data_IF_956442697663
#
_entry.id   IF_956442697663
#
_cell.length_a   1.000
_cell.length_b   1.000
_cell.length_c   1.000
_cell.angle_alpha   90.00
_cell.angle_beta   90.00
_cell.angle_gamma   90.00
#
_symmetry.space_group_name_H-M   'P 1'
#
loop_
_entity.id
_entity.type
_entity.pdbx_description
1 polymer ?
#
# COMPACT_ATOMS: atom_id res chain seq x y z
N UNK A 1 -11.70 -45.39 18.99
CA UNK A 1 -12.85 -44.03 18.49
C UNK A 1 -12.51 -43.07 18.84
N UNK A 2 -12.20 -42.09 19.83
CA UNK A 2 -11.53 -41.19 20.22
C UNK A 2 -10.20 -40.55 20.07
N UNK A 3 -9.23 -41.23 19.29
CA UNK A 3 -8.34 -40.82 18.50
C UNK A 3 -8.87 -40.70 17.53
N UNK A 4 -9.54 -41.39 16.77
CA UNK A 4 -10.19 -40.61 15.27
C UNK A 4 -10.97 -39.24 15.17
N UNK A 5 -11.39 -39.07 16.42
CA UNK A 5 -12.00 -37.77 16.69
C UNK A 5 -11.14 -36.24 17.06
N UNK A 6 -9.90 -36.98 18.14
CA UNK A 6 -8.76 -36.19 18.28
C UNK A 6 -7.81 -35.63 17.35
N UNK A 7 -7.50 -36.60 16.21
CA UNK A 7 -6.55 -36.40 14.83
C UNK A 7 -7.36 -35.00 13.94
N UNK A 8 -8.54 -35.10 13.60
CA UNK A 8 -9.53 -34.01 12.76
C UNK A 8 -9.52 -32.32 13.62
N UNK A 9 -9.71 -32.85 14.68
CA UNK A 9 -9.55 -31.64 15.28
C UNK A 9 -8.26 -30.47 15.56
N UNK A 10 -7.20 -31.43 15.78
CA UNK A 10 -6.40 -31.14 16.02
C UNK A 10 -5.30 -30.62 14.91
N UNK A 11 -6.20 -31.38 13.20
CA UNK A 11 -5.73 -31.15 12.28
C UNK A 11 -6.32 -29.59 11.67
N UNK A 12 -8.05 -29.23 12.02
CA UNK A 12 -8.40 -27.98 11.28
C UNK A 12 -7.60 -27.26 12.52
N UNK A 13 -7.71 -26.92 13.48
CA UNK A 13 -7.21 -26.32 14.27
C UNK A 13 -5.28 -25.90 13.81
N UNK A 14 -4.90 -26.68 13.16
CA UNK A 14 -3.63 -26.29 13.15
C UNK A 14 -3.21 -25.62 11.78
N UNK A 15 -4.11 -26.00 10.84
CA UNK A 15 -4.68 -25.54 9.29
C UNK A 15 -5.21 -24.44 9.31
N UNK A 16 -6.18 -23.92 10.50
CA UNK A 16 -6.45 -22.51 10.74
C UNK A 16 -6.07 -21.87 11.03
N UNK A 17 -4.65 -22.12 11.87
CA UNK A 17 -3.83 -21.28 12.45
C UNK A 17 -2.62 -20.54 11.16
N UNK A 18 -2.33 -21.77 10.45
CA UNK A 18 -1.96 -21.42 9.01
C UNK A 18 -2.18 -20.78 8.49
N UNK A 19 -3.74 -20.56 7.93
CA UNK A 19 -3.92 -19.92 7.21
C UNK A 19 -4.48 -18.39 7.34
N UNK A 20 -4.28 -17.81 8.78
CA UNK A 20 -4.24 -16.96 9.49
C UNK A 20 -3.03 -16.69 9.14
N UNK A 21 -2.08 -17.05 9.17
CA UNK A 21 -0.56 -16.57 9.65
C UNK A 21 -0.55 -15.89 8.27
N UNK A 22 -0.47 -17.02 7.09
CA UNK A 22 -0.20 -16.85 5.93
C UNK A 22 -0.73 -15.27 4.83
N UNK A 23 -2.34 -15.54 5.98
CA UNK A 23 -3.07 -14.14 5.06
C UNK A 23 -2.73 -12.81 5.56
N UNK A 24 -2.28 -12.57 7.08
CA UNK A 24 -2.30 -11.80 7.65
C UNK A 24 -0.42 -11.36 7.13
N UNK A 25 0.93 -12.52 6.59
CA UNK A 25 1.82 -11.81 5.60
C UNK A 25 1.48 -11.32 4.19
N UNK A 26 0.11 -11.66 3.59
CA UNK A 26 -0.16 -11.70 2.36
C UNK A 26 -0.27 -10.00 2.61
N UNK A 27 -1.27 -9.81 3.41
CA UNK A 27 -2.31 -8.34 3.90
C UNK A 27 -0.98 -7.70 3.93
N UNK A 28 -0.17 -7.87 4.98
CA UNK A 28 1.27 -6.93 4.86
C UNK A 28 1.97 -6.61 3.39
N UNK A 29 2.09 -7.63 3.07
CA UNK A 29 2.94 -7.15 1.91
C UNK A 29 1.89 -6.25 0.63
N UNK A 30 0.73 -6.36 0.75
CA UNK A 30 0.02 -5.60 0.21
C UNK A 30 -0.13 -4.26 0.71
N UNK A 31 -0.37 -3.86 1.93
CA UNK A 31 0.49 -2.62 2.88
C UNK A 31 1.50 -2.14 2.22
N UNK A 32 2.34 -2.86 2.17
CA UNK A 32 3.75 -2.66 1.99
C UNK A 32 3.86 -1.64 0.89
N UNK A 33 3.12 -2.52 -0.16
CA UNK A 33 3.43 -2.21 -1.70
C UNK A 33 2.73 -0.70 -1.56
N UNK A 34 1.41 -0.13 -0.71
CA UNK A 34 0.54 0.70 -0.84
C UNK A 34 1.63 1.70 -0.47
N UNK A 35 1.88 1.56 0.83
CA UNK A 35 2.56 2.46 0.92
C UNK A 35 3.85 2.78 0.55
N UNK A 36 4.97 2.23 0.17
CA UNK A 36 5.69 2.59 -0.66
C UNK A 36 5.34 3.21 -2.50
N UNK A 37 4.29 2.76 -2.69
CA UNK A 37 3.37 3.53 -3.75
C UNK A 37 3.56 5.30 -3.50
N UNK A 38 3.06 5.30 -2.05
CA UNK A 38 2.61 6.66 -1.56
C UNK A 38 3.60 7.24 -1.54
N UNK A 39 4.91 6.60 -0.49
CA UNK A 39 5.90 7.29 -0.61
C UNK A 39 7.13 7.36 -1.83
N UNK A 40 6.74 6.36 -2.94
CA UNK A 40 7.22 7.20 -4.37
C UNK A 40 6.34 8.01 -4.67
N UNK A 41 5.30 7.91 -4.82
CA UNK A 41 4.24 9.61 -5.24
C UNK A 41 5.11 10.78 -4.33
N UNK A 42 4.87 10.90 -3.08
CA UNK A 42 5.59 12.40 -2.75
C UNK A 42 6.87 12.51 -2.78
N UNK A 43 8.11 11.50 -3.13
CA UNK A 43 9.40 11.68 -3.64
C UNK A 43 9.27 11.88 -4.89
N UNK A 44 8.66 11.96 -5.87
CA UNK A 44 8.25 11.87 -7.38
C UNK A 44 7.92 13.40 -7.49
N UNK A 45 6.90 13.99 -6.35
CA UNK A 45 6.36 15.19 -5.82
C UNK A 45 7.42 16.55 -5.34
N UNK A 46 8.43 16.28 -4.98
CA UNK A 46 8.96 17.05 -4.63
C UNK A 46 10.42 17.06 -5.37
N UNK A 47 10.75 15.90 -6.57
CA UNK A 47 11.55 15.50 -7.30
C UNK A 47 11.04 16.92 -8.36
N UNK A 48 9.88 16.58 -8.89
CA UNK A 48 9.75 17.48 -9.68
C UNK A 48 9.10 18.99 -9.62
N UNK A 49 9.24 19.62 -8.33
CA UNK A 49 9.26 20.76 -7.75
C UNK A 49 10.91 20.97 -7.89
N UNK A 50 11.58 20.40 -6.92
CA UNK A 50 13.02 20.67 -6.70
C UNK A 50 13.53 20.91 -8.42
N UNK A 51 13.16 20.29 -9.32
CA UNK A 51 14.13 20.37 -11.04
C UNK A 51 13.33 21.50 -11.32
N UNK A 52 12.73 22.07 -10.84
CA UNK A 52 11.49 23.07 -11.51
C UNK A 52 10.96 22.29 -13.17
N UNK A 53 11.12 20.93 -13.40
CA UNK A 53 10.12 20.65 -14.26
C UNK A 53 8.64 21.21 -14.02
N UNK A 54 7.70 21.00 -12.72
CA UNK A 54 6.39 21.68 -12.76
C UNK A 54 6.59 22.36 -11.58
N UNK A 55 6.38 23.32 -11.21
CA UNK A 55 5.99 24.09 -10.31
C UNK A 55 4.75 24.00 -9.49
N UNK A 56 5.29 23.27 -8.08
CA UNK A 56 4.54 22.39 -7.64
C UNK A 56 4.23 23.07 -6.28
N UNK A 57 3.77 23.79 -5.77
CA UNK A 57 3.51 24.34 -4.19
C UNK A 57 2.72 23.79 -3.69
N UNK A 58 3.23 22.61 -2.61
CA UNK A 58 2.71 21.57 -1.99
C UNK A 58 0.99 22.25 -1.03
N UNK A 59 -0.28 21.59 -1.30
CA UNK A 59 -0.99 21.84 -0.89
C UNK A 59 -1.43 20.56 0.14
N UNK A 60 -2.03 20.94 0.79
CA UNK A 60 -3.16 20.00 1.61
C UNK A 60 -3.67 18.59 0.69
N UNK A 61 -4.58 19.11 -0.14
CA UNK A 61 -5.27 18.84 -1.42
C UNK A 61 -3.87 17.76 -1.73
N UNK A 62 -3.18 18.33 -2.75
CA UNK A 62 -2.23 17.37 -3.25
C UNK A 62 -1.64 16.60 -2.56
N UNK A 63 -1.12 16.42 -0.82
CA UNK A 63 -1.08 15.63 -0.09
C UNK A 63 -2.33 14.46 0.23
N UNK A 64 -3.70 14.91 -0.21
CA UNK A 64 -4.21 14.06 0.02
C UNK A 64 -4.33 12.65 -1.18
N UNK A 65 -4.21 13.52 -2.55
CA UNK A 65 -4.28 13.18 -3.59
C UNK A 65 -3.35 12.16 -3.79
N UNK A 66 -2.07 12.59 -3.11
CA UNK A 66 -0.71 11.52 -3.41
C UNK A 66 -1.00 10.05 -2.34
N UNK A 67 -1.57 10.57 -0.88
CA UNK A 67 -1.89 9.43 -0.29
C UNK A 67 -2.79 8.60 -1.05
N UNK A 68 -3.44 8.83 -1.31
CA UNK A 68 -4.87 7.91 -2.00
C UNK A 68 -4.38 7.47 -3.60
N UNK A 69 -3.49 8.20 -4.26
CA UNK A 69 -3.49 7.52 -5.46
C UNK A 69 -1.75 7.08 -5.70
N UNK A 70 -1.00 7.61 -4.80
CA UNK A 70 0.64 7.43 -4.51
C UNK A 70 0.82 8.17 -6.21
N UNK A 71 1.80 7.41 -6.41
CA UNK A 71 2.79 7.71 -8.15
C UNK A 71 2.09 8.46 -8.78
N UNK A 72 1.15 7.64 -9.20
CA UNK A 72 -0.16 8.08 -10.18
C UNK A 72 -1.02 9.29 -9.86
N UNK A 73 -1.25 9.72 -8.36
CA UNK A 73 -1.87 10.78 -8.10
C UNK A 73 -0.88 12.51 -8.09
N UNK A 74 0.63 12.07 -8.18
CA UNK A 74 1.54 12.72 -8.31
C UNK A 74 1.63 13.39 -9.87
N UNK A 75 1.54 12.01 -10.58
CA UNK A 75 1.42 12.44 -12.40
C UNK A 75 0.41 13.13 -12.25
N UNK A 76 -0.90 13.13 -12.19
CA UNK A 76 -1.49 13.80 -12.29
C UNK A 76 -1.84 15.02 -11.49
N UNK A 77 -0.97 15.27 -10.50
CA UNK A 77 -1.41 16.83 -10.07
C UNK A 77 -0.24 17.71 -11.25
N UNK A 78 0.73 16.54 -11.85
CA UNK A 78 1.96 17.31 -12.28
C UNK A 78 1.49 17.75 -13.74
N UNK A 79 0.16 17.18 -14.38
CA UNK A 79 -0.20 17.28 -15.52
C UNK A 79 -1.37 18.46 -15.74
N UNK A 80 -2.02 18.42 -14.23
CA UNK A 80 -3.27 19.74 -13.89
C UNK A 80 -1.92 20.87 -13.69
N UNK A 81 -0.59 21.15 -13.33
CA UNK A 81 -0.06 21.89 -13.36
C UNK A 81 0.70 22.49 -14.77
N UNK A 82 0.54 22.12 -15.58
CA UNK A 82 1.23 21.84 -16.71
C UNK A 82 -0.02 22.21 -18.12
N UNK A 83 -1.01 22.52 -17.72
CA UNK A 83 -2.09 23.03 -18.71
C UNK A 83 -2.60 24.20 -17.87
#
# INVERSE_FOLDING_TARGET
MLESIGAPIVSYGITSIIIIVISIFILGRFAKKIFTNILMGGILYFILDATNIVHMNWSTIDGIIVALFGVFGTVMIAISHFF
#
